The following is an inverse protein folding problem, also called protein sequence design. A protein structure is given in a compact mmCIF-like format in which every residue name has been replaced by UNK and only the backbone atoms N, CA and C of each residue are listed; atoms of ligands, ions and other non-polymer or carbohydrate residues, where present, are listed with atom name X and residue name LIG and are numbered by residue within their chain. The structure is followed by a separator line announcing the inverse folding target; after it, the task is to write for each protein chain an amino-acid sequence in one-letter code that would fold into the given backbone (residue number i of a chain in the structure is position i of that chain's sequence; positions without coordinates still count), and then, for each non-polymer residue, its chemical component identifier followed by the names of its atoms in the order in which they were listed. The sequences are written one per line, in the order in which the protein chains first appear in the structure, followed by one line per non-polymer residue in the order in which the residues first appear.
data_IF_532662627990
#
_entry.id   IF_532662627990
#
_cell.length_a   1.000
_cell.length_b   1.000
_cell.length_c   1.000
_cell.angle_alpha   90.00
_cell.angle_beta   90.00
_cell.angle_gamma   90.00
#
_symmetry.space_group_name_H-M   'P 1'
#
loop_
_entity.id
_entity.type
_entity.pdbx_description
1 polymer ?
#
# COMPACT_ATOMS: atom_id res chain seq x y z
N UNK A 1 10.53 -45.59 -11.27
CA UNK A 1 11.32 -45.05 -10.18
C UNK A 1 11.03 -43.05 -10.27
N UNK A 2 11.15 -42.81 -11.71
CA UNK A 2 10.57 -41.37 -11.20
C UNK A 2 9.39 -40.85 -10.36
N UNK A 3 8.54 -41.68 -11.41
CA UNK A 3 7.05 -41.62 -10.95
C UNK A 3 6.55 -41.74 -9.35
N UNK A 4 7.19 -42.68 -8.73
CA UNK A 4 7.39 -42.93 -7.31
C UNK A 4 8.22 -41.85 -6.21
N UNK A 5 9.34 -41.22 -6.77
CA UNK A 5 10.03 -40.18 -6.18
C UNK A 5 8.71 -39.33 -6.07
N UNK A 6 8.26 -38.69 -7.36
CA UNK A 6 7.89 -37.91 -7.32
C UNK A 6 6.54 -38.03 -6.91
N UNK A 7 5.73 -38.81 -6.96
CA UNK A 7 4.78 -39.08 -5.44
C UNK A 7 5.21 -38.91 -4.43
N UNK A 8 6.20 -39.37 -4.20
CA UNK A 8 6.58 -39.41 -2.68
C UNK A 8 6.78 -37.73 -2.19
N UNK A 9 7.19 -36.88 -2.98
CA UNK A 9 7.31 -35.78 -2.65
C UNK A 9 6.22 -35.17 -2.98
N UNK A 10 5.18 -35.56 -3.52
CA UNK A 10 3.78 -34.95 -3.81
C UNK A 10 3.22 -35.32 -2.07
N UNK A 11 3.35 -36.24 -1.62
CA UNK A 11 2.99 -36.35 -0.34
C UNK A 11 3.46 -35.78 0.89
N UNK A 12 4.44 -35.78 0.43
CA UNK A 12 5.64 -34.82 1.62
C UNK A 12 5.52 -33.70 1.75
N UNK A 13 5.22 -32.68 0.05
CA UNK A 13 4.37 -31.45 0.37
C UNK A 13 3.14 -31.13 0.88
N UNK A 14 2.66 -31.67 0.69
CA UNK A 14 0.86 -31.96 1.32
C UNK A 14 1.27 -31.74 2.80
N UNK A 15 2.04 -33.10 3.58
CA UNK A 15 2.13 -32.97 4.68
C UNK A 15 2.77 -31.47 5.30
N UNK A 16 3.90 -30.78 4.25
CA UNK A 16 4.51 -29.98 5.12
C UNK A 16 3.44 -28.69 4.72
N UNK A 17 2.74 -28.58 3.56
CA UNK A 17 1.52 -27.77 3.54
C UNK A 17 0.70 -27.40 4.74
N UNK A 18 -0.04 -28.66 4.97
CA UNK A 18 -0.87 -28.47 6.67
C UNK A 18 -0.43 -28.43 7.76
N UNK A 19 0.86 -28.65 7.81
CA UNK A 19 1.33 -28.18 9.11
C UNK A 19 1.94 -26.64 8.80
N UNK A 20 2.05 -26.23 7.92
CA UNK A 20 2.92 -24.86 8.15
C UNK A 20 1.53 -23.71 7.41
N UNK A 21 0.55 -24.51 7.46
CA UNK A 21 -0.73 -23.61 7.00
C UNK A 21 -1.40 -22.73 8.06
N UNK A 22 -1.25 -23.11 9.28
CA UNK A 22 -1.75 -22.67 10.32
C UNK A 22 -0.90 -20.59 10.57
N UNK A 23 0.52 -21.34 10.70
CA UNK A 23 1.51 -20.23 10.59
C UNK A 23 1.45 -19.02 9.63
N UNK A 24 1.51 -19.89 8.44
CA UNK A 24 1.00 -18.79 7.54
C UNK A 24 -0.55 -17.80 7.81
N UNK A 25 -1.18 -18.31 7.97
CA UNK A 25 -2.34 -18.00 8.53
C UNK A 25 -2.42 -16.44 9.39
N UNK A 26 -1.70 -17.13 10.30
CA UNK A 26 -1.54 -16.09 11.62
C UNK A 26 -0.71 -14.90 11.31
N UNK A 27 0.57 -15.27 10.31
CA UNK A 27 1.23 -14.65 9.69
C UNK A 27 0.51 -13.57 8.80
N UNK A 28 0.16 -13.58 7.86
CA UNK A 28 -0.72 -13.08 7.03
C UNK A 28 -2.47 -12.36 7.59
N UNK A 29 -2.59 -12.71 8.39
CA UNK A 29 -4.05 -12.68 9.08
C UNK A 29 -5.08 -12.97 8.10
N UNK A 30 -5.00 -13.97 7.11
CA UNK A 30 -5.95 -14.61 5.94
C UNK A 30 -6.29 -16.01 6.42
N UNK A 31 -7.75 -15.67 6.42
CA UNK A 31 -7.89 -17.74 6.42
C UNK A 31 -8.25 -18.35 5.01
N UNK A 32 -7.19 -18.75 4.61
CA UNK A 32 -6.93 -19.42 3.95
C UNK A 32 -7.65 -21.34 3.77
N UNK A 33 -8.71 -21.32 3.08
CA UNK A 33 -8.44 -23.02 2.82
C UNK A 33 -8.37 -23.52 1.54
N UNK A 34 -7.89 -24.78 2.21
CA UNK A 34 -6.98 -25.94 0.70
C UNK A 34 -8.36 -26.32 0.69
N UNK A 35 -9.12 -26.35 -0.77
CA UNK A 35 -9.85 -26.84 -1.33
C UNK A 35 -9.82 -28.48 -1.88
N UNK A 36 -9.40 -28.80 -0.66
CA UNK A 36 -9.70 -30.45 -1.04
C UNK A 36 -10.69 -31.49 -1.32
N UNK A 37 -11.29 -30.80 -0.76
CA UNK A 37 -13.26 -31.34 -1.26
C UNK A 37 -13.65 -31.21 -2.59
N UNK A 38 -12.67 -30.61 -3.56
CA UNK A 38 -12.79 -30.37 -4.83
C UNK A 38 -12.22 -31.39 -5.80
N UNK A 39 -12.94 -31.77 -7.10
CA UNK A 39 -11.95 -32.84 -7.99
C UNK A 39 -11.10 -32.13 -8.71
N UNK A 40 -11.11 -30.55 -9.12
CA UNK A 40 -10.45 -29.85 -9.75
C UNK A 40 -8.85 -29.21 -8.67
N UNK A 41 -8.76 -29.58 -6.96
CA UNK A 41 -7.73 -29.84 -6.50
C UNK A 41 -7.18 -30.82 -7.39
N UNK A 42 -7.59 -32.04 -7.04
CA UNK A 42 -6.84 -33.82 -7.29
C UNK A 42 -6.39 -33.71 -8.55
N UNK A 43 -7.18 -33.38 -9.51
CA UNK A 43 -6.81 -33.14 -11.11
C UNK A 43 -5.33 -32.47 -11.25
N UNK A 44 -5.82 -31.18 -10.95
CA UNK A 44 -4.52 -30.23 -10.54
C UNK A 44 -3.21 -30.80 -10.14
N UNK A 45 -3.33 -31.35 -8.90
CA UNK A 45 -2.19 -32.31 -8.61
C UNK A 45 -1.91 -33.29 -9.07
N UNK A 46 -2.18 -34.21 -9.71
CA UNK A 46 -2.24 -35.30 -10.49
C UNK A 46 -1.64 -35.12 -11.62
N UNK A 47 -2.55 -34.13 -12.57
CA UNK A 47 -1.39 -32.84 -13.63
C UNK A 47 -0.30 -32.57 -13.32
N UNK A 48 0.09 -32.22 -12.62
CA UNK A 48 1.33 -31.52 -11.70
C UNK A 48 2.11 -32.40 -11.53
N UNK A 49 1.81 -33.86 -10.89
CA UNK A 49 2.70 -35.03 -10.19
C UNK A 49 3.03 -35.96 -11.64
N UNK A 50 2.01 -35.97 -12.59
CA UNK A 50 2.42 -36.60 -14.05
C UNK A 50 3.21 -35.58 -14.57
N UNK A 51 3.12 -34.62 -14.93
CA UNK A 51 4.52 -33.45 -15.87
C UNK A 51 5.16 -33.65 -15.16
N UNK A 52 5.99 -33.88 -14.14
CA UNK A 52 7.03 -33.39 -13.65
C UNK A 52 7.74 -34.71 -13.17
N UNK A 53 6.93 -36.01 -13.21
CA UNK A 53 7.34 -37.41 -13.04
C UNK A 53 8.10 -37.67 -14.46
N UNK A 54 6.93 -37.32 -15.56
CA UNK A 54 7.28 -37.92 -17.04
C UNK A 54 8.71 -36.73 -17.10
N UNK A 55 8.49 -35.52 -16.99
CA UNK A 55 10.08 -34.41 -17.66
C UNK A 55 10.92 -34.88 -16.83
N UNK A 56 11.14 -35.48 -15.39
CA UNK A 56 12.02 -36.08 -14.87
C UNK A 56 12.53 -37.72 -14.81
N UNK A 57 12.13 -37.82 -15.32
CA UNK A 57 11.70 -39.58 -16.23
C UNK A 57 12.99 -39.85 -17.16
N UNK A 58 11.89 -38.77 -18.18
CA UNK A 58 12.14 -38.77 -19.49
C UNK A 58 13.76 -38.78 -20.21
N UNK A 59 14.37 -37.91 -19.68
CA UNK A 59 15.84 -37.48 -19.81
C UNK A 59 16.74 -38.57 -19.60
N UNK A 60 16.74 -39.36 -18.49
CA UNK A 60 17.57 -40.85 -17.97
C UNK A 60 16.66 -41.90 -19.09
N UNK A 61 15.73 -41.84 -19.31
CA UNK A 61 15.49 -43.03 -20.21
C UNK A 61 15.58 -42.81 -21.47
N UNK A 62 15.58 -41.39 -22.29
CA UNK A 62 16.14 -41.63 -23.04
C UNK A 62 17.70 -41.50 -23.76
N UNK A 63 18.56 -40.77 -22.75
CA UNK A 63 19.67 -41.11 -22.81
C UNK A 63 20.44 -42.46 -22.20
N UNK A 64 19.57 -43.40 -21.62
CA UNK A 64 20.10 -44.63 -21.47
C UNK A 64 19.37 -45.50 -22.75
N UNK A 65 18.23 -45.56 -23.15
CA UNK A 65 17.97 -45.60 -24.54
C UNK A 65 19.15 -45.62 -25.27
N UNK A 66 19.50 -44.98 -25.44
CA UNK A 66 20.68 -44.52 -26.86
C UNK A 66 22.34 -44.83 -26.56
N UNK A 67 22.06 -45.51 -25.90
CA UNK A 67 23.57 -45.71 -25.35
C UNK A 67 23.56 -47.42 -25.79
N UNK A 68 24.84 -47.36 -26.77
CA UNK A 68 25.42 -49.05 -27.34
C UNK A 68 26.04 -49.57 -26.39
N UNK A 69 25.62 -50.74 -25.78
CA UNK A 69 25.79 -51.53 -24.99
C UNK A 69 27.77 -51.71 -25.66
N UNK A 70 27.92 -52.04 -26.64
CA UNK A 70 29.53 -52.23 -26.56
C UNK A 70 30.35 -50.98 -26.59
N UNK A 71 29.81 -49.56 -27.15
CA UNK A 71 30.60 -48.55 -26.40
C UNK A 71 30.90 -48.67 -25.05
N UNK A 72 29.33 -48.43 -24.53
CA UNK A 72 29.62 -48.50 -22.92
C UNK A 72 30.98 -49.57 -22.17
N UNK A 73 31.08 -50.15 -22.45
CA UNK A 73 32.08 -51.21 -22.28
C UNK A 73 33.69 -50.77 -22.87
N UNK A 74 34.09 -50.03 -23.75
CA UNK A 74 35.32 -49.50 -24.53
C UNK A 74 35.34 -47.97 -24.44
N UNK A 75 34.99 -46.91 -24.12
CA UNK A 75 34.71 -46.13 -23.81
C UNK A 75 34.54 -45.45 -22.27
N UNK A 76 35.37 -44.54 -21.50
CA UNK A 76 34.97 -43.99 -20.43
C UNK A 76 34.19 -42.45 -20.72
N UNK A 77 32.55 -42.80 -21.15
CA UNK A 77 31.92 -42.19 -21.60
C UNK A 77 31.20 -40.88 -20.65
N UNK A 78 31.97 -40.61 -19.90
CA UNK A 78 31.56 -39.62 -18.62
C UNK A 78 31.33 -38.12 -19.05
N UNK A 79 31.49 -38.14 -20.18
CA UNK A 79 31.45 -36.61 -20.76
C UNK A 79 30.33 -36.33 -21.22
N UNK A 80 29.67 -36.64 -21.67
CA UNK A 80 28.41 -36.33 -22.67
C UNK A 80 26.84 -35.70 -21.65
N UNK A 81 26.92 -36.52 -20.19
CA UNK A 81 26.15 -36.06 -19.03
C UNK A 81 26.74 -35.06 -18.36
N UNK A 82 28.18 -34.64 -18.31
CA UNK A 82 28.72 -33.43 -17.35
C UNK A 82 28.56 -31.85 -17.70
N UNK A 83 27.92 -31.84 -19.20
CA UNK A 83 27.43 -30.29 -19.94
C UNK A 83 26.43 -30.23 -19.35
N UNK A 84 25.50 -30.99 -19.29
CA UNK A 84 24.07 -30.94 -18.42
C UNK A 84 23.93 -30.78 -17.71
N UNK A 85 24.47 -31.52 -16.34
CA UNK A 85 24.55 -31.44 -14.85
C UNK A 85 25.36 -30.25 -14.86
N UNK A 86 26.35 -29.31 -15.15
CA UNK A 86 27.06 -28.13 -15.09
C UNK A 86 26.30 -27.14 -15.38
N UNK A 87 25.04 -27.12 -16.71
CA UNK A 87 24.19 -26.01 -17.04
C UNK A 87 22.85 -26.04 -16.32
N UNK A 88 22.77 -26.85 -15.57
CA UNK A 88 21.60 -26.58 -14.33
C UNK A 88 21.79 -26.80 -13.06
N UNK A 89 23.51 -26.84 -12.85
CA UNK A 89 23.84 -26.28 -11.13
C UNK A 89 23.91 -24.85 -11.52
N UNK A 90 24.52 -24.16 -12.58
CA UNK A 90 25.05 -22.88 -12.72
C UNK A 90 23.43 -22.46 -13.21
N UNK A 91 22.13 -22.81 -13.52
CA UNK A 91 21.04 -21.96 -13.62
C UNK A 91 20.70 -22.01 -12.06
N UNK A 92 20.80 -22.94 -11.37
CA UNK A 92 19.63 -22.89 -9.97
C UNK A 92 20.83 -22.43 -9.38
N UNK A 93 22.30 -22.27 -9.15
CA UNK A 93 22.92 -20.90 -8.29
C UNK A 93 22.76 -19.36 -8.96
N UNK A 94 22.37 -19.34 -10.08
CA UNK A 94 21.72 -17.75 -10.93
C UNK A 94 20.49 -17.30 -10.61
N UNK A 95 19.20 -18.48 -10.43
CA UNK A 95 18.42 -18.57 -9.83
C UNK A 95 18.19 -18.31 -8.25
N UNK A 96 18.97 -18.79 -7.78
CA UNK A 96 19.17 -18.56 -6.14
C UNK A 96 19.35 -16.77 -5.85
N UNK A 97 20.93 -16.69 -6.39
CA UNK A 97 21.43 -15.13 -6.64
C UNK A 97 20.17 -14.24 -6.93
N UNK A 98 19.70 -14.35 -7.98
CA UNK A 98 18.30 -13.38 -8.71
C UNK A 98 17.26 -13.19 -7.25
N UNK A 99 17.36 -14.36 -6.94
CA UNK A 99 15.72 -14.56 -6.11
C UNK A 99 16.98 -13.65 -4.60
N UNK A 100 17.95 -13.94 -4.10
CA UNK A 100 18.53 -13.46 -2.99
C UNK A 100 18.86 -11.60 -3.22
N UNK A 101 19.07 -11.57 -4.38
CA UNK A 101 19.21 -9.90 -4.51
C UNK A 101 17.79 -9.45 -4.39
N UNK A 102 16.81 -10.10 -5.42
CA UNK A 102 15.10 -9.52 -5.57
C UNK A 102 14.61 -9.24 -3.80
N UNK A 103 14.93 -10.05 -2.99
CA UNK A 103 14.84 -10.22 -1.14
C UNK A 103 15.26 -8.85 -0.31
N UNK A 104 16.52 -8.83 -1.24
CA UNK A 104 17.52 -7.60 -0.74
C UNK A 104 16.75 -6.11 -1.16
N UNK A 105 16.41 -5.98 -2.25
CA UNK A 105 15.90 -5.33 -2.58
C UNK A 105 14.59 -4.88 -2.24
N UNK A 106 13.91 -5.70 -2.06
CA UNK A 106 12.59 -5.50 -1.45
C UNK A 106 12.67 -4.88 0.18
N UNK A 107 13.38 -6.07 0.89
CA UNK A 107 13.89 -5.40 2.30
C UNK A 107 14.09 -4.20 2.42
N UNK A 108 14.95 -3.45 1.54
CA UNK A 108 15.56 -2.01 1.46
C UNK A 108 14.07 -1.26 1.10
N UNK A 109 13.57 -1.40 0.25
CA UNK A 109 12.13 -0.61 -0.47
C UNK A 109 11.16 -0.59 0.86
N UNK A 110 10.90 -1.77 1.47
CA UNK A 110 9.82 -1.50 2.85
C UNK A 110 10.52 -0.77 4.27
N UNK A 111 11.82 -0.95 4.01
CA UNK A 111 12.43 0.05 4.96
C UNK A 111 12.42 1.47 4.83
N UNK A 112 12.91 1.31 3.71
CA UNK A 112 12.48 3.10 3.23
C UNK A 112 11.14 3.56 3.38
N UNK A 113 10.30 2.77 2.40
CA UNK A 113 8.95 3.25 2.97
C UNK A 113 8.00 3.17 4.99
N UNK A 114 8.85 2.60 5.20
CA UNK A 114 8.19 2.58 6.93
C UNK A 114 9.50 3.37 7.49
N UNK A 115 10.52 4.08 7.27
CA UNK A 115 11.01 5.11 7.71
C UNK A 115 11.26 6.50 6.93
N UNK A 116 10.55 6.58 5.81
CA UNK A 116 10.68 8.18 5.31
C UNK A 116 9.80 8.83 5.79
N UNK A 117 10.24 10.34 6.34
CA UNK A 117 8.86 11.42 7.23
C UNK A 117 7.78 11.65 5.66
N UNK A 118 6.72 11.54 5.73
CA UNK A 118 5.90 11.50 4.92
C UNK A 118 4.46 12.96 5.16
N UNK A 119 5.89 13.72 6.15
CA UNK A 119 5.02 15.31 6.53
C UNK A 119 4.08 15.01 7.81
N UNK A 120 3.29 13.80 8.60
CA UNK A 120 2.72 13.78 9.48
C UNK A 120 3.16 12.60 10.27
N UNK A 121 2.81 12.49 11.71
CA UNK A 121 3.24 11.38 12.47
C UNK A 121 2.37 10.47 12.46
N UNK A 122 2.57 9.22 11.74
CA UNK A 122 1.96 7.86 11.79
C UNK A 122 1.84 6.96 13.46
N UNK A 123 2.79 7.30 13.80
CA UNK A 123 2.90 6.85 15.22
C UNK A 123 1.77 7.64 16.11
N UNK A 124 1.24 6.13 16.62
CA UNK A 124 0.14 6.69 17.66
C UNK A 124 -1.28 7.36 16.67
N UNK A 125 -0.91 7.03 15.62
CA UNK A 125 -2.30 7.79 14.74
C UNK A 125 -3.20 6.37 14.64
N UNK A 126 -4.71 6.72 15.13
CA UNK A 126 -5.60 5.54 14.95
C UNK A 126 -6.60 6.33 14.11
N UNK A 127 -7.05 5.79 13.17
CA UNK A 127 -8.24 6.01 12.50
C UNK A 127 -9.16 4.92 11.62
N UNK A 128 -10.44 5.65 12.22
CA UNK A 128 -11.45 4.43 12.04
C UNK A 128 -12.81 4.63 11.42
N UNK A 129 -13.59 4.16 10.58
CA UNK A 129 -15.00 4.46 9.38
C UNK A 129 -16.13 4.81 10.37
N UNK A 130 -16.24 6.28 10.13
CA UNK A 130 -17.85 6.32 10.65
C UNK A 130 -18.37 5.82 10.09
N UNK A 131 -19.45 5.04 11.21
CA UNK A 131 -20.38 4.02 10.55
C UNK A 131 -21.27 3.76 11.65
N UNK A 132 -22.58 3.53 11.36
CA UNK A 132 -23.56 3.01 12.38
C UNK A 132 -23.95 4.92 13.08
N UNK A 133 -24.04 4.34 14.50
CA UNK A 133 -24.33 5.83 15.51
C UNK A 133 -23.24 6.85 15.55
N UNK A 134 -21.75 6.45 14.61
CA UNK A 134 -20.65 7.55 14.82
C UNK A 134 -21.08 8.35 14.06
N UNK A 135 -22.02 8.38 13.12
CA UNK A 135 -22.26 9.09 12.04
C UNK A 135 -23.43 10.54 12.51
N UNK A 136 -23.98 10.13 13.92
CA UNK A 136 -24.85 10.70 14.21
C UNK A 136 -24.22 11.17 15.68
N UNK A 137 -23.59 10.51 16.50
CA UNK A 137 -23.05 11.13 18.06
C UNK A 137 -21.59 11.19 18.25
N UNK A 138 -21.04 11.38 17.09
CA UNK A 138 -19.47 12.06 16.72
C UNK A 138 -19.60 13.19 17.86
N UNK A 139 -20.12 14.02 17.91
CA UNK A 139 -19.25 15.16 20.04
C UNK A 139 -19.31 14.11 21.26
N UNK A 140 -20.40 13.35 20.71
CA UNK A 140 -20.45 12.51 22.33
C UNK A 140 -19.14 11.47 22.30
N UNK A 141 -18.78 11.30 20.96
CA UNK A 141 -17.64 9.81 20.81
C UNK A 141 -16.95 10.78 20.87
N UNK A 142 -16.05 11.73 20.66
CA UNK A 142 -15.44 13.15 20.77
C UNK A 142 -15.17 13.40 22.22
N UNK A 143 -16.09 13.96 22.86
CA UNK A 143 -15.91 14.38 23.85
C UNK A 143 -15.48 12.60 25.35
N UNK A 144 -15.93 11.33 24.62
CA UNK A 144 -15.76 10.23 25.52
C UNK A 144 -14.08 9.64 25.03
N UNK A 145 -14.02 9.61 24.05
CA UNK A 145 -12.94 9.73 23.30
C UNK A 145 -11.58 10.36 24.27
N UNK A 146 -11.44 11.79 24.15
CA UNK A 146 -10.54 12.75 24.62
C UNK A 146 -10.58 12.71 26.31
N UNK A 147 -11.62 11.92 26.76
CA UNK A 147 -11.06 11.58 27.78
C UNK A 147 -10.58 10.25 28.49
N UNK A 148 -9.80 9.61 27.35
CA UNK A 148 -9.55 8.29 27.44
C UNK A 148 -7.79 8.87 28.06
N UNK A 149 -7.20 8.39 28.90
CA UNK A 149 -5.76 8.51 29.08
C UNK A 149 -5.34 8.50 27.87
N UNK A 150 -4.16 8.82 27.18
CA UNK A 150 -2.92 8.88 26.14
C UNK A 150 -3.61 9.09 24.76
N UNK A 151 -5.24 9.54 25.11
CA UNK A 151 -5.99 10.39 23.67
C UNK A 151 -5.26 11.88 23.78
N UNK A 152 -4.75 12.15 22.73
CA UNK A 152 -4.34 13.57 22.80
C UNK A 152 -5.31 15.25 21.99
N UNK A 153 -5.82 14.11 21.03
CA UNK A 153 -6.55 14.92 20.06
C UNK A 153 -7.62 14.00 19.38
N UNK A 154 -8.89 14.38 18.82
CA UNK A 154 -9.60 13.51 18.12
C UNK A 154 -10.20 14.70 16.97
N UNK A 155 -10.31 14.10 16.11
CA UNK A 155 -10.48 15.10 14.74
C UNK A 155 -11.55 13.90 13.75
N UNK A 156 -12.07 14.77 12.57
CA UNK A 156 -12.50 13.70 11.35
C UNK A 156 -12.35 14.19 9.84
N UNK A 157 -12.50 13.55 9.60
CA UNK A 157 -12.25 13.80 7.82
C UNK A 157 -12.72 12.92 7.27
N UNK A 158 -13.36 13.59 5.82
CA UNK A 158 -13.72 13.13 4.40
C UNK A 158 -13.70 11.81 4.05
N UNK A 159 -12.29 12.11 4.08
CA UNK A 159 -11.22 10.78 3.03
C UNK A 159 -10.11 10.03 4.10
N UNK A 160 -9.70 9.19 4.08
CA UNK A 160 -8.62 8.33 4.52
C UNK A 160 -7.30 9.55 4.74
N UNK A 161 -6.90 9.53 6.06
CA UNK A 161 -5.46 9.99 6.11
C UNK A 161 -4.25 9.72 4.92
N UNK A 162 -4.56 8.35 4.67
CA UNK A 162 -2.92 8.08 3.58
C UNK A 162 -3.99 7.96 2.22
N UNK A 163 -5.06 8.05 1.94
CA UNK A 163 -5.25 8.80 -0.07
C UNK A 163 -6.66 9.70 0.11
N UNK A 164 -6.31 10.50 -0.37
CA UNK A 164 -7.74 11.31 -0.59
C UNK A 164 -7.14 11.70 -1.93
N UNK A 165 -8.49 11.35 -2.63
CA UNK A 165 -9.15 10.85 -3.53
C UNK A 165 -9.76 11.77 -4.36
N UNK A 166 -10.61 12.85 -4.01
CA UNK A 166 -11.38 13.64 -4.70
C UNK A 166 -10.27 14.61 -5.17
N UNK A 167 -10.44 15.52 -6.53
CA UNK A 167 -9.90 16.43 -6.86
C UNK A 167 -11.35 17.43 -7.13
N UNK A 168 -10.94 18.88 -7.01
CA UNK A 168 -11.68 19.77 -7.96
C UNK A 168 -10.53 20.69 -8.83
N UNK A 169 -11.36 21.28 -9.31
CA UNK A 169 -10.73 22.43 -10.70
C UNK A 169 -11.36 23.55 -10.78
N UNK A 170 -12.77 23.75 -9.56
CA UNK A 170 -13.54 25.07 -9.48
C UNK A 170 -13.02 26.10 -8.78
N UNK A 171 -11.75 26.01 -8.43
CA UNK A 171 -10.86 27.27 -7.53
C UNK A 171 -10.77 28.11 -8.34
N UNK A 172 -11.13 29.42 -8.30
CA UNK A 172 -10.36 30.48 -8.47
C UNK A 172 -10.10 31.76 -7.45
N UNK A 173 -9.03 32.62 -7.88
CA UNK A 173 -7.78 33.08 -6.70
C UNK A 173 -7.69 34.68 -7.80
N UNK A 174 -7.71 36.18 -6.75
CA UNK A 174 -7.38 36.90 -8.03
C UNK A 174 -5.62 36.88 -8.25
N UNK A 175 -5.98 36.99 -9.65
CA UNK A 175 -4.55 37.43 -10.71
C UNK A 175 -4.34 35.72 -11.07
N UNK A 176 -5.36 35.13 -10.96
CA UNK A 176 -5.68 33.51 -11.93
C UNK A 176 -5.66 33.88 -12.96
N UNK A 177 -4.57 33.47 -13.78
CA UNK A 177 -4.63 33.93 -15.22
C UNK A 177 -5.89 33.10 -16.38
N UNK A 178 -6.68 33.70 -17.31
CA UNK A 178 -8.12 33.24 -17.88
C UNK A 178 -7.51 31.86 -18.27
N UNK A 179 -8.26 30.85 -18.52
CA UNK A 179 -8.19 29.82 -19.25
C UNK A 179 -7.09 28.44 -18.65
N UNK A 180 -6.59 29.29 -17.53
CA UNK A 180 -5.63 28.03 -16.48
C UNK A 180 -6.89 27.28 -15.94
N UNK A 181 -6.71 25.96 -15.74
CA UNK A 181 -7.32 24.68 -15.04
C UNK A 181 -6.40 24.45 -14.27
N UNK A 182 -6.31 24.59 -12.53
CA UNK A 182 -5.31 24.13 -11.79
C UNK A 182 -6.18 22.75 -11.45
N UNK A 183 -5.76 21.64 -11.00
CA UNK A 183 -6.25 20.17 -10.20
C UNK A 183 -5.77 20.74 -8.76
N UNK A 184 -7.03 20.37 -7.75
CA UNK A 184 -6.05 20.43 -6.76
C UNK A 184 -6.66 19.45 -5.67
N UNK A 185 -5.82 18.43 -5.07
CA UNK A 185 -6.67 17.65 -4.17
C UNK A 185 -7.76 18.26 -3.27
N UNK A 186 -8.68 17.72 -2.89
CA UNK A 186 -9.33 18.80 -1.82
C UNK A 186 -9.70 17.94 -0.58
N UNK A 187 -9.75 18.24 0.96
CA UNK A 187 -9.74 17.91 1.74
C UNK A 187 -10.80 18.12 2.62
N UNK A 188 -11.99 17.68 3.04
CA UNK A 188 -12.62 18.05 4.47
C UNK A 188 -12.50 17.75 5.34
N UNK A 189 -12.77 18.19 6.44
CA UNK A 189 -12.14 18.29 7.98
C UNK A 189 -12.51 18.60 8.57
N UNK A 190 -12.78 18.11 9.68
CA UNK A 190 -13.19 18.96 11.35
C UNK A 190 -12.47 19.46 12.38
N UNK A 191 -12.79 20.11 13.04
CA UNK A 191 -12.03 21.07 14.03
C UNK A 191 -10.52 20.07 14.45
N UNK A 192 -9.33 20.40 14.91
CA UNK A 192 -8.36 19.69 15.32
C UNK A 192 -7.72 18.54 14.52
N UNK A 193 -7.87 19.02 13.29
CA UNK A 193 -7.21 18.02 12.47
C UNK A 193 -5.60 17.99 12.19
N UNK A 194 -5.21 19.25 12.07
CA UNK A 194 -3.90 19.55 11.84
C UNK A 194 -3.15 19.02 13.11
N UNK A 195 -3.87 19.19 14.08
CA UNK A 195 -3.24 18.67 15.78
C UNK A 195 -2.97 16.92 15.49
N UNK A 196 -4.17 16.81 15.48
CA UNK A 196 -4.25 15.39 15.70
C UNK A 196 -3.80 14.72 14.42
N UNK A 197 -3.07 15.07 13.14
CA UNK A 197 -2.11 14.56 12.12
C UNK A 197 -1.02 15.04 12.72
N UNK A 198 -0.65 15.83 13.17
CA UNK A 198 0.68 16.82 14.03
C UNK A 198 1.45 17.24 12.65
N UNK A 199 0.47 17.71 11.37
CA UNK A 199 0.58 18.46 10.74
C UNK A 199 1.61 19.42 11.32
N UNK A 200 2.50 20.20 10.27
CA UNK A 200 3.08 21.03 10.42
C UNK A 200 2.61 22.70 9.44
N UNK A 201 2.37 23.43 10.18
CA UNK A 201 1.88 24.67 9.63
C UNK A 201 3.37 25.59 9.36
N UNK A 202 3.28 25.97 7.87
CA UNK A 202 4.44 26.75 7.85
C UNK A 202 4.38 28.23 7.94
N UNK A 203 2.96 28.75 8.00
CA UNK A 203 2.13 29.99 8.23
C UNK A 203 1.02 30.04 8.59
N UNK A 204 0.51 31.38 9.51
CA UNK A 204 -0.59 31.17 9.57
C UNK A 204 -1.25 30.53 10.41
N UNK A 205 -2.40 29.94 10.63
CA UNK A 205 -3.03 28.83 11.98
C UNK A 205 -4.24 27.75 11.53
N UNK A 206 -4.48 27.01 12.14
CA UNK A 206 -5.51 26.16 12.31
C UNK A 206 -7.08 26.48 12.74
N UNK A 207 -7.71 25.95 11.95
CA UNK A 207 -9.36 25.96 12.25
C UNK A 207 -9.70 25.96 13.74
N UNK A 208 -10.61 26.85 14.24
CA UNK A 208 -10.76 26.74 15.55
C UNK A 208 -12.36 27.52 15.67
N UNK A 209 -12.86 26.47 16.62
CA UNK A 209 -13.79 26.81 17.41
C UNK A 209 -14.47 28.43 17.33
N UNK A 210 -13.29 29.08 18.03
CA UNK A 210 -13.72 30.03 18.90
C UNK A 210 -13.62 31.54 17.58
N UNK A 211 -13.43 31.13 16.37
CA UNK A 211 -13.39 32.05 14.94
C UNK A 211 -14.52 31.60 14.23
N UNK A 212 -15.53 32.43 14.60
CA UNK A 212 -16.62 31.93 13.87
C UNK A 212 -17.01 31.65 12.38
N UNK A 213 -15.73 32.23 12.09
CA UNK A 213 -15.53 32.41 10.15
C UNK A 213 -15.03 31.22 9.62
N UNK A 214 -14.63 30.38 10.34
CA UNK A 214 -13.46 29.19 9.84
C UNK A 214 -14.39 28.44 9.26
N UNK A 215 -15.54 28.28 8.78
CA UNK A 215 -16.58 27.62 7.89
C UNK A 215 -16.27 27.93 6.90
N UNK A 216 -15.62 29.31 6.55
CA UNK A 216 -15.32 29.80 5.33
C UNK A 216 -13.84 30.50 4.95
N UNK A 217 -13.26 29.78 5.55
CA UNK A 217 -11.30 29.44 5.47
C UNK A 217 -11.00 28.12 4.69
N UNK A 218 -9.93 28.36 4.70
CA UNK A 218 -9.14 27.45 3.59
C UNK A 218 -7.89 27.49 4.53
N UNK A 219 -7.20 25.73 4.34
CA UNK A 219 -5.53 25.56 4.23
C UNK A 219 -5.64 25.40 3.35
N UNK A 220 -4.21 25.57 2.71
CA UNK A 220 -3.47 25.23 1.54
C UNK A 220 -2.05 24.94 1.69
N UNK A 221 -1.55 23.56 1.04
CA UNK A 221 -0.06 22.81 1.15
C UNK A 221 0.80 24.25 0.53
N UNK A 222 2.37 24.35 0.42
CA UNK A 222 3.21 25.10 0.19
C UNK A 222 2.85 24.44 -1.94
N UNK A 223 3.12 23.09 -1.94
CA UNK A 223 2.60 22.92 -3.52
C UNK A 223 1.59 23.88 -3.99
N UNK A 224 0.09 23.95 -3.39
CA UNK A 224 -0.48 24.92 -3.62
C UNK A 224 -0.47 26.17 -4.16
N UNK A 225 0.61 27.08 -3.13
CA UNK A 225 1.15 28.19 -3.05
C UNK A 225 1.50 28.55 -4.39
N UNK A 226 2.28 27.32 -4.59
CA UNK A 226 3.21 27.67 -5.46
C UNK A 226 2.47 27.82 -7.00
N UNK A 227 1.85 26.19 -6.87
CA UNK A 227 0.63 26.33 -8.33
C UNK A 227 -0.06 27.60 -8.52
N UNK A 228 -0.45 28.16 -7.56
CA UNK A 228 -1.02 29.38 -7.61
C UNK A 228 -0.38 30.78 -7.76
N UNK A 229 0.71 30.82 -7.89
CA UNK A 229 1.98 31.43 -7.76
C UNK A 229 1.58 33.09 -6.89
N UNK A 230 1.03 32.50 -5.29
CA UNK A 230 0.88 33.22 -4.74
C UNK A 230 2.28 33.75 -4.15
N UNK A 231 2.48 35.12 -3.07
CA UNK A 231 3.54 35.69 -2.94
C UNK A 231 3.41 35.74 -1.17
N UNK A 232 2.02 36.05 -1.17
CA UNK A 232 1.31 36.10 -0.01
C UNK A 232 0.46 35.51 0.74
N UNK A 233 0.37 34.06 0.59
CA UNK A 233 -1.00 33.47 0.50
C UNK A 233 -1.91 33.77 1.90
N UNK A 234 -1.39 34.13 2.85
CA UNK A 234 -2.45 34.38 3.98
C UNK A 234 -3.27 35.88 3.97
N UNK A 235 -4.56 35.40 4.21
CA UNK A 235 -5.80 36.76 3.70
C UNK A 235 -6.04 36.57 2.56
N UNK A 236 -5.31 35.33 1.30
CA UNK A 236 -5.81 35.78 0.02
C UNK A 236 -7.58 35.28 -0.19
N UNK A 237 -8.22 35.50 -0.88
CA UNK A 237 -9.16 35.72 -0.99
C UNK A 237 -9.49 34.33 -2.15
N UNK A 238 -10.55 33.29 -1.65
CA UNK A 238 -10.57 32.01 -2.56
C UNK A 238 -11.50 31.77 -2.31
N UNK A 239 -12.30 31.50 -4.59
CA UNK A 239 -13.39 31.20 -4.36
C UNK A 239 -13.47 29.37 -4.31
N UNK A 240 -14.36 28.73 -4.29
CA UNK A 240 -14.24 27.34 -4.63
C UNK A 240 -15.71 26.62 -4.58
N UNK A 241 -16.28 26.56 -5.82
CA UNK A 241 -17.41 26.43 -6.76
C UNK A 241 -18.40 27.55 -5.85
N UNK A 242 -18.42 29.01 -6.15
CA UNK A 242 -19.33 29.89 -5.36
C UNK A 242 -19.30 30.13 -3.75
N UNK A 243 -18.34 29.38 -3.16
CA UNK A 243 -17.97 29.67 -1.60
C UNK A 243 -16.64 30.19 -1.46
N UNK A 244 -17.00 31.34 -1.37
CA UNK A 244 -15.95 32.45 -1.15
C UNK A 244 -15.19 32.21 0.64
N UNK A 245 -14.06 32.65 0.47
CA UNK A 245 -13.42 32.31 2.26
C UNK A 245 -12.21 32.81 1.74
N UNK A 246 -11.08 32.75 3.11
CA UNK A 246 -9.69 33.40 3.21
C UNK A 246 -8.94 32.07 3.29
N UNK A 247 -7.30 32.38 3.05
CA UNK A 247 -6.54 31.24 3.93
C UNK A 247 -5.84 31.43 4.64
N UNK A 248 -6.24 30.81 5.73
CA UNK A 248 -5.78 31.39 6.99
C UNK A 248 -4.68 30.64 7.55
N UNK A 249 -4.03 29.87 7.19
CA UNK A 249 -2.98 28.81 6.95
C UNK A 249 -2.04 27.95 6.10
N UNK A 250 -0.89 28.32 5.97
CA UNK A 250 -0.10 27.40 4.90
C UNK A 250 0.63 26.08 5.71
N UNK A 251 -0.15 24.80 4.96
CA UNK A 251 0.46 23.80 5.80
C UNK A 251 1.67 23.56 5.04
N UNK A 252 2.68 22.91 5.69
CA UNK A 252 4.13 22.06 4.79
C UNK A 252 3.40 20.86 3.76
N UNK A 253 4.23 20.59 2.54
CA UNK A 253 3.75 20.13 1.95
C UNK A 253 4.30 18.50 2.95
N UNK A 254 3.24 17.26 2.72
CA UNK A 254 2.99 16.13 2.87
C UNK A 254 2.30 15.18 2.22
N UNK A 255 2.78 13.80 2.25
CA UNK A 255 2.52 12.65 1.44
C UNK A 255 0.68 12.37 2.05
N UNK A 256 -0.02 12.56 1.30
CA UNK A 256 -1.27 12.26 1.76
C UNK A 256 -1.57 11.24 0.47
N UNK A 257 -1.64 10.45 -0.24
CA UNK A 257 -1.36 9.81 -1.28
C UNK A 257 0.30 8.87 -1.80
N UNK A 258 -0.13 7.75 -2.53
CA UNK A 258 1.37 7.27 -2.68
C UNK A 258 2.30 7.76 -2.65
N UNK A 259 3.70 7.69 -2.31
CA UNK A 259 4.46 7.97 -2.44
C UNK A 259 5.49 7.85 -3.63
N UNK A 260 5.10 7.09 -4.81
CA UNK A 260 4.90 7.15 -6.05
C UNK A 260 4.66 8.55 -7.06
N UNK A 261 3.37 9.25 -6.21
CA UNK A 261 3.41 10.52 -7.02
C UNK A 261 4.10 12.06 -6.16
N UNK A 262 4.06 12.36 -6.88
CA UNK A 262 4.72 13.96 -6.73
C UNK A 262 3.54 14.45 -5.53
N UNK A 263 3.77 15.40 -4.40
CA UNK A 263 2.54 16.41 -3.71
C UNK A 263 2.06 16.69 -4.81
N UNK A 264 0.54 17.07 -4.49
CA UNK A 264 -0.57 17.63 -5.55
C UNK A 264 -0.67 18.88 -4.52
N UNK A 265 -0.84 19.74 -5.22
CA UNK A 265 -1.78 21.10 -4.85
C UNK A 265 -2.99 20.66 -3.89
N UNK A 266 -3.06 20.73 -2.46
CA UNK A 266 -4.23 20.39 -2.10
C UNK A 266 -4.83 21.90 -1.05
N UNK A 267 -5.97 21.62 -0.62
CA UNK A 267 -7.04 22.78 -0.35
C UNK A 267 -7.93 21.96 0.78
N UNK A 268 -7.54 22.47 1.89
CA UNK A 268 -8.27 21.92 2.84
C UNK A 268 -9.65 23.00 3.23
N UNK A 269 -10.89 22.52 3.45
CA UNK A 269 -12.05 23.41 4.50
C UNK A 269 -12.44 22.51 5.24
N UNK A 270 -12.87 23.66 6.32
CA UNK A 270 -13.87 22.90 7.63
C UNK A 270 -15.43 22.56 7.05
N UNK A 271 -15.59 21.38 7.89
CA UNK A 271 -16.99 21.45 7.59
C UNK A 271 -17.34 20.14 8.70
N UNK A 272 -18.17 20.29 9.25
CA UNK A 272 -18.65 19.11 10.15
C UNK A 272 -19.97 18.61 10.16
N UNK A 273 -20.58 18.62 8.94
CA UNK A 273 -22.09 18.31 8.38
C UNK A 273 -22.12 17.46 7.80
N UNK A 274 -21.05 15.97 7.89
CA UNK A 274 -21.12 14.80 6.78
C UNK A 274 -21.09 13.55 8.17
N UNK A 275 -21.42 12.36 7.67
CA UNK A 275 -21.79 11.71 8.37
C UNK A 275 -21.55 10.08 7.62
N UNK A 276 -20.43 10.39 6.70
CA UNK A 276 -19.71 9.07 6.10
C UNK A 276 -17.98 9.81 6.43
N UNK A 277 -16.56 8.84 6.27
CA UNK A 277 -15.75 9.19 5.91
C UNK A 277 -15.07 8.98 7.59
N UNK A 278 -13.74 9.49 8.15
CA UNK A 278 -12.85 8.61 9.18
C UNK A 278 -12.94 9.51 10.21
N UNK A 279 -12.63 9.20 11.34
CA UNK A 279 -12.46 9.73 12.57
C UNK A 279 -11.05 9.11 12.82
N UNK A 280 -10.30 10.29 13.39
CA UNK A 280 -8.44 10.49 13.39
C UNK A 280 -8.70 10.44 15.20
N UNK A 281 -7.58 9.72 15.92
CA UNK A 281 -7.38 10.00 16.88
C UNK A 281 -5.87 9.57 17.36
#
# INVERSE_FOLDING_TARGET
EALVLTGAAVVVSLALLFMLLPLFQELTGKQLAIPIATARFWLGLSGIWLAVGLASGSYPALYLSSLNPLRALKEKTAQSGALFRKGLVVFQFSLSIILMAAMLVFQRQMDFIQHTAIGYERSNLLYIPIEGNLATDYEAFKAQATAVPGVLSVSKMRNSPTYIEHHTWGITWPGKPPGTTLSFTDAVVGYDFVSTMRLQLKEGRDFSSNFGMDTSAFLINETAVRAMGLQQPLGQSLDWDGRQGQVIGVLEDFHFNSMHHTIEPLIVRLDENWSWGTILI
#
